data_IF_453082133280
#
_entry.id   IF_453082133280
#
_cell.length_a   1.000
_cell.length_b   1.000
_cell.length_c   1.000
_cell.angle_alpha   90.00
_cell.angle_beta   90.00
_cell.angle_gamma   90.00
#
_symmetry.space_group_name_H-M   'P 1'
#
loop_
_entity.id
_entity.type
_entity.pdbx_description
1 polymer ?
#
# COMPACT_ATOMS: atom_id res chain seq x y z
N UNK A 1 -22.59 -18.87 1.77
CA UNK A 1 -22.16 -18.32 0.39
C UNK A 1 -20.76 -18.59 -0.14
N UNK A 2 -20.08 -18.95 -1.06
CA UNK A 2 -19.00 -19.06 -1.78
C UNK A 2 -18.32 -17.69 -2.90
N UNK A 3 -17.04 -17.49 -1.80
CA UNK A 3 -15.94 -16.61 -2.79
C UNK A 3 -14.83 -17.23 -3.00
N UNK A 4 -14.70 -16.78 -4.56
CA UNK A 4 -13.56 -16.83 -5.38
C UNK A 4 -12.84 -15.80 -5.53
N UNK A 5 -11.26 -15.46 -4.40
CA UNK A 5 -10.41 -14.49 -4.37
C UNK A 5 -9.21 -14.51 -5.14
N UNK A 6 -8.89 -13.47 -6.26
CA UNK A 6 -7.96 -13.68 -6.70
C UNK A 6 -7.27 -12.27 -6.45
N UNK A 7 -5.59 -12.86 -6.10
CA UNK A 7 -4.62 -12.21 -5.09
C UNK A 7 -3.43 -12.66 -5.85
N UNK A 8 -2.46 -11.95 -5.82
CA UNK A 8 -0.90 -11.92 -6.03
C UNK A 8 -0.87 -12.20 -4.99
N UNK A 9 -1.18 -11.70 -3.99
CA UNK A 9 -0.55 -12.34 -2.15
C UNK A 9 -1.37 -13.03 -2.06
N UNK A 10 -0.45 -13.61 -0.79
CA UNK A 10 -0.66 -15.42 -0.30
C UNK A 10 -1.36 -14.51 0.91
N UNK A 11 -2.64 -15.13 1.62
CA UNK A 11 -3.55 -15.28 2.71
C UNK A 11 -2.73 -14.84 3.92
N UNK A 12 -1.46 -15.00 4.28
CA UNK A 12 -0.79 -14.59 5.18
C UNK A 12 0.04 -13.27 5.01
N UNK A 13 0.03 -13.03 3.62
CA UNK A 13 0.57 -11.84 3.39
C UNK A 13 -0.39 -10.11 4.23
N UNK A 14 0.43 -9.11 5.00
CA UNK A 14 -0.39 -7.89 5.09
C UNK A 14 -1.00 -7.40 4.54
N UNK A 15 -1.16 -7.08 3.38
CA UNK A 15 -2.47 -6.45 2.78
C UNK A 15 -3.41 -7.41 2.40
N UNK A 16 -3.35 -8.64 1.78
CA UNK A 16 -4.33 -9.50 2.03
C UNK A 16 -4.64 -9.79 2.93
N UNK A 17 -4.23 -10.20 4.04
CA UNK A 17 -4.60 -10.80 5.81
C UNK A 17 -5.52 -9.76 6.18
N UNK A 18 -5.11 -8.40 6.57
CA UNK A 18 -6.08 -7.14 7.16
C UNK A 18 -7.48 -7.44 6.13
N UNK A 19 -6.95 -6.83 4.70
CA UNK A 19 -8.12 -6.68 3.82
C UNK A 19 -9.32 -8.00 3.66
N UNK A 20 -9.12 -8.93 3.75
CA UNK A 20 -9.92 -10.08 3.31
C UNK A 20 -9.18 -11.57 4.22
N UNK A 21 -8.59 -12.27 4.21
CA UNK A 21 -8.14 -13.36 5.16
C UNK A 21 -9.37 -12.92 6.54
N UNK A 22 -8.38 -12.56 7.08
CA UNK A 22 -8.77 -12.55 8.33
C UNK A 22 -10.19 -12.24 8.54
N UNK A 23 -10.80 -11.32 7.75
CA UNK A 23 -12.29 -10.60 8.17
C UNK A 23 -13.03 -12.36 7.50
N UNK A 24 -12.89 -12.89 6.08
CA UNK A 24 -13.62 -13.79 5.27
C UNK A 24 -13.75 -14.97 6.54
N UNK A 25 -12.61 -15.24 6.85
CA UNK A 25 -12.49 -16.40 7.99
C UNK A 25 -13.12 -15.93 9.08
N UNK A 26 -13.15 -14.77 9.55
CA UNK A 26 -14.18 -14.70 11.14
C UNK A 26 -15.81 -14.46 10.45
N UNK A 27 -15.78 -14.58 9.07
CA UNK A 27 -17.32 -14.76 8.60
C UNK A 27 -17.78 -16.65 8.96
N UNK A 28 -16.76 -17.75 8.59
CA UNK A 28 -17.43 -18.60 8.76
C UNK A 28 -17.99 -18.85 9.81
N UNK A 29 -19.06 -20.17 9.46
CA UNK A 29 -19.48 -20.78 8.29
C UNK A 29 -20.47 -19.96 7.23
N UNK A 30 -20.67 -18.59 7.43
CA UNK A 30 -21.74 -17.89 6.74
C UNK A 30 -20.90 -18.00 5.17
N UNK A 31 -19.76 -17.63 5.13
CA UNK A 31 -19.19 -17.34 4.01
C UNK A 31 -18.05 -18.25 4.10
N UNK A 32 -17.82 -19.14 3.17
CA UNK A 32 -16.60 -20.14 2.71
C UNK A 32 -15.97 -19.21 1.46
N UNK A 33 -14.78 -19.64 1.25
CA UNK A 33 -13.58 -18.81 0.46
C UNK A 33 -12.82 -19.80 -0.33
N UNK A 34 -12.21 -19.68 -1.91
CA UNK A 34 -11.36 -20.68 -2.27
C UNK A 34 -10.40 -19.35 -2.62
N UNK A 35 -8.93 -19.07 -2.24
CA UNK A 35 -7.92 -18.17 -2.42
C UNK A 35 -6.94 -18.65 -3.63
N UNK A 36 -6.99 -17.93 -4.59
CA UNK A 36 -6.53 -18.01 -6.22
C UNK A 36 -5.19 -17.06 -6.22
N UNK A 37 -4.37 -17.96 -5.55
CA UNK A 37 -3.17 -16.69 -6.02
C UNK A 37 -2.59 -16.63 -7.24
N UNK A 38 -2.56 -16.02 -8.27
CA UNK A 38 -2.09 -15.87 -8.99
C UNK A 38 -0.54 -14.78 -9.45
N UNK A 39 0.63 -15.85 -9.62
CA UNK A 39 1.90 -15.24 -10.37
C UNK A 39 1.02 -14.65 -11.33
N UNK A 40 1.94 -13.70 -12.09
CA UNK A 40 1.66 -13.48 -14.05
C UNK A 40 1.97 -14.41 -14.25
N UNK A 41 2.98 -15.37 -14.21
CA UNK A 41 3.71 -16.77 -15.02
C UNK A 41 2.97 -18.13 -14.10
N UNK A 42 2.02 -17.94 -13.52
CA UNK A 42 1.03 -19.22 -13.04
C UNK A 42 0.41 -19.30 -14.23
N UNK A 43 0.20 -20.73 -14.92
CA UNK A 43 -0.94 -21.50 -15.65
C UNK A 43 -1.70 -22.57 -14.84
N UNK A 44 -2.84 -22.30 -14.62
CA UNK A 44 -4.28 -22.55 -14.27
C UNK A 44 -4.11 -23.84 -15.14
N UNK A 45 -4.55 -25.14 -14.27
CA UNK A 45 -5.48 -26.39 -14.85
C UNK A 45 -7.10 -25.84 -14.84
N UNK A 46 -7.11 -26.66 -16.33
CA UNK A 46 -8.92 -26.01 -16.39
C UNK A 46 -9.26 -26.76 -15.06
N UNK A 47 -8.96 -27.24 -13.95
CA UNK A 47 -9.85 -28.11 -12.86
C UNK A 47 -9.87 -27.09 -12.00
N UNK A 48 -8.89 -26.35 -12.02
CA UNK A 48 -8.76 -25.08 -11.11
C UNK A 48 -9.30 -23.84 -11.01
N UNK A 49 -9.69 -23.38 -12.77
CA UNK A 49 -10.34 -22.65 -13.37
C UNK A 49 -12.02 -23.54 -12.95
N UNK A 50 -11.99 -24.29 -13.34
CA UNK A 50 -13.74 -24.97 -12.79
C UNK A 50 -13.96 -24.58 -12.07
N UNK A 51 -12.78 -25.05 -10.74
CA UNK A 51 -13.20 -24.36 -9.50
C UNK A 51 -13.80 -23.30 -8.83
N UNK A 52 -12.92 -22.58 -9.09
CA UNK A 52 -12.88 -21.30 -9.46
C UNK A 52 -14.19 -20.52 -9.81
N UNK A 53 -14.97 -21.04 -11.16
CA UNK A 53 -16.50 -20.46 -11.17
C UNK A 53 -17.69 -21.19 -10.92
N UNK A 54 -17.21 -22.49 -9.70
CA UNK A 54 -18.14 -22.72 -8.89
C UNK A 54 -18.52 -21.45 -7.59
N UNK A 55 -17.99 -20.84 -7.32
CA UNK A 55 -18.21 -19.32 -6.45
C UNK A 55 -19.80 -18.77 -6.62
N UNK A 56 -20.24 -17.96 -5.74
CA UNK A 56 -21.30 -17.12 -5.40
C UNK A 56 -20.99 -15.67 -6.33
N UNK A 57 -19.44 -15.23 -5.70
CA UNK A 57 -19.03 -13.95 -6.22
C UNK A 57 -17.44 -14.16 -6.15
N UNK A 58 -16.85 -13.19 -6.96
CA UNK A 58 -15.39 -12.65 -7.32
C UNK A 58 -15.14 -11.83 -6.61
N UNK A 59 -14.19 -12.07 -5.53
CA UNK A 59 -13.28 -10.78 -5.59
C UNK A 59 -12.00 -10.42 -6.41
N UNK A 60 -11.55 -9.82 -7.03
CA UNK A 60 -10.52 -9.55 -7.76
C UNK A 60 -9.61 -8.56 -6.61
N UNK A 61 -8.72 -8.55 -6.75
CA UNK A 61 -7.36 -8.00 -4.99
C UNK A 61 -6.01 -7.71 -5.93
N UNK A 62 -6.61 -5.73 -5.83
CA UNK A 62 -5.06 -4.92 -5.79
C UNK A 62 -4.82 -5.01 -7.15
N UNK A 63 -4.00 -6.10 -7.25
CA UNK A 63 -2.60 -5.94 -8.25
C UNK A 63 -3.21 -5.97 -9.96
N UNK A 64 -4.45 -7.02 -10.13
CA UNK A 64 -4.88 -7.12 -11.25
C UNK A 64 -5.67 -6.19 -12.34
N UNK A 65 -6.25 -6.28 -13.32
CA UNK A 65 -5.19 -7.13 -14.94
C UNK A 65 -3.86 -7.10 -14.41
N UNK A 66 -2.81 -7.96 -15.10
CA UNK A 66 -1.66 -8.09 -15.26
C UNK A 66 -1.62 -9.30 -16.74
N UNK A 67 -0.16 -9.42 -17.25
CA UNK A 67 0.18 -9.78 -18.17
C UNK A 67 0.31 -11.50 -17.53
N UNK A 68 -0.58 -12.28 -18.05
CA UNK A 68 -1.05 -13.46 -18.19
C UNK A 68 -2.20 -13.85 -17.18
N UNK A 69 -3.27 -12.80 -16.81
CA UNK A 69 -4.26 -12.87 -16.11
C UNK A 69 -5.26 -12.68 -17.29
N UNK A 70 -5.02 -11.86 -17.69
CA UNK A 70 -6.01 -10.88 -18.72
C UNK A 70 -7.20 -11.93 -19.76
N UNK A 71 -6.65 -12.78 -20.13
CA UNK A 71 -7.58 -14.21 -20.80
C UNK A 71 -8.57 -14.39 -19.65
N UNK A 72 -8.16 -15.01 -18.49
CA UNK A 72 -9.22 -16.10 -17.13
C UNK A 72 -9.71 -14.24 -16.81
N UNK A 73 -9.50 -13.14 -16.45
CA UNK A 73 -10.22 -12.36 -16.14
C UNK A 73 -11.08 -11.44 -17.26
N UNK A 74 -11.07 -11.58 -18.26
CA UNK A 74 -12.19 -11.62 -19.15
C UNK A 74 -13.25 -12.44 -18.92
N UNK A 75 -12.83 -13.91 -18.64
CA UNK A 75 -14.22 -14.98 -19.15
C UNK A 75 -14.86 -14.60 -17.47
N UNK A 76 -14.03 -14.12 -16.49
CA UNK A 76 -14.55 -13.91 -15.05
C UNK A 76 -15.42 -12.37 -15.16
N UNK A 77 -14.89 -11.97 -15.88
CA UNK A 77 -15.81 -10.24 -16.32
C UNK A 77 -16.93 -10.74 -17.20
N UNK A 78 -16.96 -10.89 -18.52
CA UNK A 78 -17.82 -11.10 -19.13
C UNK A 78 -19.07 -12.43 -19.32
N UNK A 79 -18.14 -13.39 -18.80
CA UNK A 79 -18.67 -15.00 -18.82
C UNK A 79 -19.16 -15.53 -18.06
N UNK A 80 -18.79 -15.27 -16.57
CA UNK A 80 -18.89 -15.79 -15.65
C UNK A 80 -20.35 -15.61 -15.06
N UNK A 81 -20.96 -14.62 -15.24
CA UNK A 81 -22.43 -14.61 -14.82
C UNK A 81 -22.84 -14.67 -13.00
N UNK A 82 -21.40 -14.01 -12.96
CA UNK A 82 -21.49 -13.86 -11.00
C UNK A 82 -21.09 -12.23 -10.86
N UNK A 83 -21.35 -12.14 -9.31
CA UNK A 83 -21.30 -10.66 -9.01
C UNK A 83 -19.84 -10.77 -8.97
N UNK A 84 -18.83 -9.16 -9.27
CA UNK A 84 -17.57 -9.19 -9.16
C UNK A 84 -17.16 -7.94 -8.60
N UNK A 85 -16.55 -8.77 -7.20
CA UNK A 85 -16.29 -6.78 -6.21
C UNK A 85 -14.32 -6.77 -7.17
N UNK A 86 -14.13 -5.81 -7.27
CA UNK A 86 -12.61 -4.87 -7.01
C UNK A 86 -12.15 -4.26 -5.98
N UNK A 87 -11.42 -5.24 -4.83
CA UNK A 87 -10.95 -4.71 -3.36
C UNK A 87 -9.61 -3.99 -3.95
N UNK A 88 -9.14 -3.37 -3.58
CA UNK A 88 -7.98 -2.26 -3.16
C UNK A 88 -7.43 -1.38 -2.05
N UNK A 89 -6.63 -1.38 -1.47
CA UNK A 89 -5.92 -0.71 0.02
C UNK A 89 -5.22 0.26 -0.44
N UNK A 90 -4.70 0.51 -1.50
CA UNK A 90 -3.62 2.00 -2.02
C UNK A 90 -4.11 2.50 -3.54
N UNK A 91 -3.54 3.15 -3.71
CA UNK A 91 -3.54 4.05 -5.13
C UNK A 91 -2.94 3.66 -6.01
N UNK A 92 -3.09 1.83 -6.59
CA UNK A 92 -1.95 1.35 -7.88
C UNK A 92 -2.12 2.09 -8.64
N UNK A 93 -2.60 3.09 -9.04
CA UNK A 93 -3.27 3.91 -10.58
C UNK A 93 -2.69 4.93 -10.38
N UNK A 94 -2.32 5.80 -9.70
CA UNK A 94 -1.73 6.69 -9.44
C UNK A 94 0.12 7.15 -8.53
N UNK A 95 0.84 5.65 -9.04
CA UNK A 95 1.96 6.02 -7.75
C UNK A 95 2.47 6.68 -8.55
N UNK A 96 3.43 7.42 -7.60
CA UNK A 96 4.35 8.59 -8.17
C UNK A 96 5.79 8.23 -8.62
N UNK A 97 6.25 8.62 -9.79
CA UNK A 97 7.32 8.28 -10.43
C UNK A 97 8.84 7.76 -10.17
N UNK A 98 8.49 8.26 -8.94
CA UNK A 98 9.70 8.21 -7.98
C UNK A 98 9.26 6.91 -6.81
N UNK A 99 8.27 6.70 -6.89
CA UNK A 99 7.81 5.37 -6.07
C UNK A 99 8.71 4.13 -6.74
N UNK A 100 8.96 2.98 -5.54
CA UNK A 100 10.08 1.71 -6.44
C UNK A 100 8.80 0.96 -7.11
N UNK A 101 7.93 0.98 -6.58
CA UNK A 101 6.29 0.00 -7.35
C UNK A 101 5.99 1.02 -8.66
N UNK A 102 6.65 2.25 -9.17
CA UNK A 102 6.19 2.87 -10.03
C UNK A 102 5.98 2.03 -11.69
N UNK A 103 7.37 1.28 -11.91
CA UNK A 103 7.47 0.62 -12.93
C UNK A 103 6.49 -0.64 -13.05
N UNK A 104 6.01 -1.25 -12.12
CA UNK A 104 5.46 -2.51 -11.53
C UNK A 104 3.97 -2.03 -12.28
N UNK A 105 3.68 -1.33 -12.05
CA UNK A 105 1.79 -0.79 -12.40
C UNK A 105 1.84 0.43 -13.27
N UNK A 106 2.24 1.42 -13.23
CA UNK A 106 2.18 2.52 -14.28
C UNK A 106 1.79 2.20 -15.52
N UNK A 107 2.37 0.81 -16.08
CA UNK A 107 1.89 0.49 -17.62
C UNK A 107 0.43 -0.38 -17.44
N UNK A 108 0.01 -0.42 -16.19
CA UNK A 108 -1.26 -1.79 -16.35
C UNK A 108 -2.56 -1.07 -15.79
N UNK A 109 -1.72 0.83 -15.50
CA UNK A 109 -3.12 1.37 -14.76
C UNK A 109 -4.39 1.55 -15.87
N UNK A 110 -4.33 1.35 -17.27
CA UNK A 110 -5.55 1.58 -17.95
C UNK A 110 -5.95 0.14 -17.54
N UNK A 111 -5.56 -1.03 -17.72
CA UNK A 111 -6.24 -1.91 -17.65
C UNK A 111 -7.01 -2.35 -16.20
N UNK A 112 -6.33 -1.70 -15.08
CA UNK A 112 -6.76 -1.48 -13.57
C UNK A 112 -8.43 -0.79 -13.74
N UNK A 113 -8.14 0.35 -14.26
CA UNK A 113 -9.00 1.33 -14.43
C UNK A 113 -10.63 0.69 -15.09
N UNK A 114 -9.65 0.33 -16.10
CA UNK A 114 -11.05 -0.62 -17.49
C UNK A 114 -11.68 -1.75 -16.67
N UNK A 115 -11.11 -2.41 -15.97
CA UNK A 115 -11.68 -3.18 -14.97
C UNK A 115 -12.08 -3.33 -14.03
N UNK A 116 -12.41 -1.88 -13.33
CA UNK A 116 -12.95 -1.13 -12.26
C UNK A 116 -14.00 -0.56 -12.94
N UNK A 117 -13.80 -0.16 -13.77
CA UNK A 117 -15.39 0.53 -14.56
C UNK A 117 -16.19 -0.82 -15.22
N UNK A 118 -16.01 -2.01 -15.73
CA UNK A 118 -16.70 -3.08 -15.78
C UNK A 118 -16.91 -4.13 -14.57
N UNK A 119 -16.48 -4.44 -13.70
CA UNK A 119 -16.70 -5.31 -12.42
C UNK A 119 -18.17 -4.10 -11.57
N UNK A 120 -18.98 -5.52 -10.54
CA UNK A 120 -20.30 -4.92 -10.08
C UNK A 120 -19.91 -3.51 -9.04
N UNK A 121 -18.95 -4.28 -8.06
CA UNK A 121 -18.39 -2.83 -7.27
C UNK A 121 -17.17 -2.99 -7.03
N UNK A 122 -16.44 -1.92 -6.18
CA UNK A 122 -15.21 -1.57 -6.30
C UNK A 122 -14.99 -1.59 -4.62
N UNK A 123 -14.27 -2.34 -3.69
CA UNK A 123 -14.27 -1.98 -2.27
C UNK A 123 -12.67 -1.35 -1.81
N UNK A 124 -12.71 -0.22 -1.36
CA UNK A 124 -11.89 0.33 -0.64
C UNK A 124 -10.99 0.33 0.56
N UNK A 125 -10.65 0.76 1.22
CA UNK A 125 -9.70 0.78 2.73
C UNK A 125 -9.86 2.21 3.04
N UNK A 126 -10.02 3.23 2.25
CA UNK A 126 -10.24 4.72 2.68
C UNK A 126 -11.81 5.38 1.82
N UNK A 127 -11.88 6.85 2.05
CA UNK A 127 -12.81 7.65 2.02
C UNK A 127 -12.37 8.10 0.44
N UNK A 128 -10.50 8.34 0.54
CA UNK A 128 -9.90 9.33 -0.34
C UNK A 128 -9.46 8.27 -1.81
N UNK A 129 -9.82 6.78 -1.29
CA UNK A 129 -9.27 5.95 -2.70
C UNK A 129 -10.46 5.60 -2.95
N UNK A 130 -11.73 5.54 -2.23
CA UNK A 130 -12.97 5.64 -3.04
C UNK A 130 -13.28 7.27 -3.66
N UNK A 131 -13.21 8.36 -3.32
CA UNK A 131 -13.45 9.38 -4.10
C UNK A 131 -12.34 9.20 -5.65
N UNK A 132 -11.24 8.22 -5.69
CA UNK A 132 -10.31 8.45 -7.03
C UNK A 132 -11.09 7.06 -7.59
N UNK A 133 -11.72 6.53 -7.36
CA UNK A 133 -12.51 4.97 -8.07
C UNK A 133 -13.86 5.22 -8.27
N UNK A 134 -14.53 6.65 -7.73
CA UNK A 134 -16.22 6.25 -8.04
C UNK A 134 -16.54 7.11 -9.18
N UNK A 135 -15.47 7.97 -10.03
CA UNK A 135 -15.43 8.44 -11.51
C UNK A 135 -15.90 6.99 -12.66
N UNK A 136 -14.72 6.12 -11.76
CA UNK A 136 -15.23 4.62 -12.91
C UNK A 136 -15.92 3.51 -12.77
N UNK A 137 -16.24 3.73 -10.98
CA UNK A 137 -17.52 2.85 -10.86
C UNK A 137 -18.74 3.41 -9.80
N UNK A 138 -19.63 3.62 -10.23
CA UNK A 138 -20.35 4.52 -9.47
C UNK A 138 -20.64 3.67 -8.22
N UNK A 139 -20.90 1.95 -7.81
CA UNK A 139 -21.30 1.37 -6.40
C UNK A 139 -18.92 0.93 -6.06
N UNK A 140 -19.09 2.36 -5.42
CA UNK A 140 -17.72 2.28 -4.74
C UNK A 140 -18.04 2.44 -3.43
N UNK A 141 -16.99 1.33 -2.22
CA UNK A 141 -17.55 1.04 -0.88
C UNK A 141 -16.99 1.18 -0.47
N UNK A 142 -16.52 2.14 1.27
CA UNK A 142 -15.38 2.13 1.97
C UNK A 142 -15.44 0.71 3.11
N UNK A 143 -14.93 -0.09 3.03
CA UNK A 143 -14.62 -0.97 4.17
C UNK A 143 -12.99 -0.60 5.29
N UNK A 144 -13.13 -0.27 6.77
CA UNK A 144 -11.56 -0.36 7.04
C UNK A 144 -11.08 -1.42 7.44
N UNK A 145 -9.84 -1.04 7.50
CA UNK A 145 -9.14 -2.10 8.17
C UNK A 145 -9.09 -2.59 9.17
N UNK A 146 -9.22 -3.67 9.64
CA UNK A 146 -9.51 -4.22 11.14
C UNK A 146 -9.04 -4.92 11.47
N UNK A 147 -8.50 -4.96 12.46
CA UNK A 147 -7.40 -5.90 13.58
C UNK A 147 -8.05 -6.96 14.32
N UNK A 148 -7.62 -8.02 13.79
CA UNK A 148 -7.75 -9.42 13.91
C UNK A 148 -7.55 -9.31 15.63
N UNK A 149 -8.55 -9.78 16.95
CA UNK A 149 -8.86 -9.44 18.07
C UNK A 149 -7.65 -10.76 18.31
N UNK A 150 -7.62 -11.61 18.01
CA UNK A 150 -6.81 -13.04 18.16
C UNK A 150 -5.44 -13.00 18.44
N UNK A 151 -4.54 -11.77 16.93
CA UNK A 151 -3.26 -11.50 17.26
C UNK A 151 -3.07 -10.53 17.85
N UNK A 152 -3.84 -9.64 18.03
CA UNK A 152 -3.67 -7.78 18.27
C UNK A 152 -3.70 -7.72 19.65
N UNK A 153 -5.06 -8.65 20.63
CA UNK A 153 -5.72 -8.13 21.62
C UNK A 153 -4.48 -9.04 22.69
N UNK A 154 -4.11 -7.38 23.67
CA UNK A 154 -3.71 -8.09 24.94
C UNK A 154 -4.07 -6.84 25.91
N UNK A 155 -3.90 -7.24 27.12
CA UNK A 155 -4.10 -6.02 27.90
C UNK A 155 -3.25 -4.77 28.12
N UNK A 156 -3.54 -3.38 28.10
CA UNK A 156 -2.76 -2.60 27.98
C UNK A 156 -1.70 -2.80 28.92
N UNK A 157 -0.39 -1.86 28.74
CA UNK A 157 0.59 -1.96 29.02
C UNK A 157 0.97 -1.19 30.23
N UNK A 158 0.46 -1.09 31.34
CA UNK A 158 0.08 0.33 32.70
C UNK A 158 1.25 0.48 32.69
N UNK A 159 2.00 -0.09 33.15
CA UNK A 159 3.89 0.13 33.45
C UNK A 159 4.99 0.27 32.53
N UNK A 160 4.13 0.28 31.87
CA UNK A 160 5.32 1.06 30.79
C UNK A 160 5.77 2.66 30.58
N UNK A 161 4.89 3.62 31.15
CA UNK A 161 5.14 4.80 31.64
C UNK A 161 5.80 5.47 33.04
N UNK A 162 5.51 4.04 33.63
CA UNK A 162 6.77 4.28 35.23
C UNK A 162 8.51 4.30 35.40
N UNK A 163 8.91 4.98 36.01
CA UNK A 163 10.42 4.60 36.43
C UNK A 163 11.14 3.50 35.31
N UNK A 164 11.80 4.22 34.16
CA UNK A 164 12.79 3.61 33.42
C UNK A 164 14.27 3.10 33.63
N UNK A 165 15.07 2.38 33.64
CA UNK A 165 15.74 2.27 33.84
C UNK A 165 16.54 2.06 32.46
N UNK A 166 16.07 2.20 31.12
CA UNK A 166 16.83 2.47 29.66
C UNK A 166 16.18 3.98 29.08
N UNK A 167 17.14 4.30 28.15
CA UNK A 167 17.15 5.25 27.48
C UNK A 167 15.47 4.89 26.76
N UNK A 168 14.79 6.15 26.33
CA UNK A 168 13.60 6.31 25.58
C UNK A 168 13.23 5.63 24.11
N UNK A 169 12.81 4.81 23.91
CA UNK A 169 12.79 4.14 22.86
C UNK A 169 11.88 5.04 21.61
N UNK A 170 12.40 6.08 20.63
CA UNK A 170 11.61 6.42 19.70
C UNK A 170 11.57 5.70 18.18
N UNK A 171 10.59 5.03 17.81
CA UNK A 171 10.45 4.52 16.72
C UNK A 171 9.36 4.39 15.60
N UNK A 172 10.03 3.53 14.43
CA UNK A 172 9.14 3.73 13.42
C UNK A 172 9.17 2.13 12.97
N UNK A 173 7.91 1.79 12.56
CA UNK A 173 8.24 0.52 11.28
C UNK A 173 7.51 0.85 10.00
N UNK A 174 8.20 0.22 8.95
CA UNK A 174 7.58 0.40 7.38
C UNK A 174 8.48 -0.71 6.62
N UNK A 175 7.56 -0.96 5.31
CA UNK A 175 8.54 -1.28 4.11
C UNK A 175 9.53 -0.59 3.61
N UNK A 176 9.84 -1.02 2.60
CA UNK A 176 11.18 0.23 2.16
C UNK A 176 10.37 1.66 1.59
N UNK A 177 9.31 0.96 0.97
CA UNK A 177 8.46 2.07 0.12
C UNK A 177 8.31 3.52 0.96
N UNK A 178 8.53 3.17 2.03
CA UNK A 178 8.31 4.71 3.66
C UNK A 178 9.35 5.27 3.75
N UNK A 179 10.59 4.89 2.64
CA UNK A 179 11.93 5.58 2.92
C UNK A 179 12.04 7.21 2.60
N UNK A 180 10.71 7.44 1.84
CA UNK A 180 10.59 9.14 1.29
C UNK A 180 10.27 9.77 2.66
N UNK A 181 8.91 8.84 2.83
CA UNK A 181 7.92 9.57 4.45
C UNK A 181 8.91 9.96 5.37
N UNK A 182 10.25 9.30 5.62
CA UNK A 182 10.89 9.70 6.80
C UNK A 182 11.87 11.13 7.02
N UNK A 183 11.73 11.85 5.74
CA UNK A 183 12.52 12.69 5.47
C UNK A 183 12.18 14.18 6.09
N UNK A 184 10.68 14.24 6.39
CA UNK A 184 10.50 14.97 7.23
C UNK A 184 10.80 15.21 8.64
N UNK A 185 11.25 14.05 9.07
CA UNK A 185 11.11 13.63 10.59
C UNK A 185 13.16 13.92 10.43
N UNK A 186 13.75 13.73 9.70
CA UNK A 186 15.38 13.34 9.86
C UNK A 186 15.77 14.56 11.21
N UNK A 187 15.93 16.26 10.37
CA UNK A 187 16.40 16.81 11.31
C UNK A 187 15.89 17.60 12.99
N UNK A 188 14.31 16.84 12.95
CA UNK A 188 13.76 16.64 14.31
C UNK A 188 14.48 15.68 14.74
N UNK A 189 14.49 14.49 14.37
CA UNK A 189 15.22 13.33 15.44
C UNK A 189 16.72 13.83 15.73
N UNK A 190 17.36 14.15 14.65
CA UNK A 190 18.83 14.56 15.15
C UNK A 190 18.68 15.71 16.21
N UNK A 191 17.78 17.06 16.25
CA UNK A 191 17.54 18.16 17.26
C UNK A 191 17.08 17.19 18.55
N UNK A 192 16.38 16.21 18.55
CA UNK A 192 15.95 15.10 19.70
C UNK A 192 17.26 14.85 20.11
N UNK A 193 17.56 13.97 19.49
CA UNK A 193 18.81 13.27 20.22
C UNK A 193 20.08 14.60 20.54
N UNK A 194 20.92 15.40 20.30
CA UNK A 194 21.37 16.63 20.75
C UNK A 194 20.43 17.17 22.21
N UNK A 195 19.48 17.27 22.08
CA UNK A 195 18.71 17.40 23.50
C UNK A 195 18.66 16.65 24.24
N UNK A 196 18.80 15.70 23.66
CA UNK A 196 18.30 14.31 25.10
C UNK A 196 19.21 13.57 24.88
N UNK A 197 20.37 13.96 24.64
CA UNK A 197 21.29 12.78 25.16
C UNK A 197 21.58 12.08 26.21
N UNK A 198 21.76 10.42 25.53
CA UNK A 198 21.64 9.32 26.68
C UNK A 198 20.15 9.15 27.03
N UNK A 199 19.41 9.83 26.73
CA UNK A 199 18.16 10.02 27.31
C UNK A 199 17.12 9.19 26.45
N UNK A 200 17.25 9.01 24.95
CA UNK A 200 16.57 8.64 24.08
C UNK A 200 17.51 7.49 23.03
N UNK A 201 17.09 6.50 22.40
CA UNK A 201 17.46 5.92 21.56
C UNK A 201 16.72 5.36 20.07
N UNK A 202 16.96 5.50 19.37
CA UNK A 202 15.87 5.33 17.99
C UNK A 202 15.83 4.08 17.54
N UNK A 203 14.66 3.39 16.77
CA UNK A 203 14.43 1.90 16.74
C UNK A 203 13.76 2.15 15.34
N UNK A 204 14.39 1.13 14.06
CA UNK A 204 13.48 0.98 13.08
C UNK A 204 13.50 -0.46 12.29
N UNK A 205 12.35 -0.52 11.95
CA UNK A 205 12.29 -1.92 11.40
C UNK A 205 11.93 -1.75 10.00
N UNK A 206 12.52 -2.40 9.39
CA UNK A 206 12.29 -2.62 7.65
C UNK A 206 12.34 -1.67 6.81
N UNK A 207 12.52 0.05 7.19
CA UNK A 207 13.13 0.83 6.90
C UNK A 207 13.93 2.03 7.36
N UNK A 208 14.40 2.76 6.87
CA UNK A 208 15.61 3.73 7.33
C UNK A 208 16.30 4.54 6.59
N UNK A 209 16.31 5.81 6.44
CA UNK A 209 17.19 6.77 5.70
C UNK A 209 18.76 6.51 6.29
N UNK A 210 19.76 6.94 4.88
CA UNK A 210 20.61 6.88 5.15
C UNK A 210 21.52 7.90 6.07
N UNK A 211 20.56 9.12 6.60
CA UNK A 211 20.67 9.92 7.12
C UNK A 211 20.31 9.51 8.60
N UNK A 212 19.42 9.02 8.86
CA UNK A 212 18.96 8.24 10.64
C UNK A 212 20.09 7.37 10.98
N UNK A 213 20.55 6.54 9.61
CA UNK A 213 21.53 5.69 9.95
C UNK A 213 22.57 5.61 10.61
N UNK A 214 23.15 6.78 10.52
CA UNK A 214 24.69 7.66 10.88
C UNK A 214 24.11 8.18 12.32
N UNK A 215 23.21 7.89 12.54
CA UNK A 215 22.99 8.60 14.13
C UNK A 215 23.57 8.39 15.45
N UNK A 216 23.80 8.32 16.25
CA UNK A 216 23.90 7.34 17.46
C UNK A 216 22.90 6.48 18.04
N UNK A 217 23.14 5.66 18.81
CA UNK A 217 22.04 4.70 19.31
C UNK A 217 20.84 4.84 18.35
N UNK A 218 21.07 4.76 17.36
CA UNK A 218 20.23 3.97 16.63
C UNK A 218 19.97 2.55 16.38
N UNK A 219 18.84 1.29 16.35
CA UNK A 219 18.77 0.53 16.22
C UNK A 219 17.97 0.28 14.83
N UNK A 220 18.38 -0.42 13.53
CA UNK A 220 17.92 -0.80 12.38
C UNK A 220 18.00 -2.12 12.04
N UNK A 221 17.29 -2.89 12.19
CA UNK A 221 16.44 -4.54 11.60
C UNK A 221 16.19 -4.32 10.02
N UNK A 222 16.62 -4.53 9.56
CA UNK A 222 16.35 -4.58 7.67
C UNK A 222 15.90 -6.26 7.97
N UNK A 223 14.48 -6.48 8.18
CA UNK A 223 13.64 -7.75 7.52
C UNK A 223 12.44 -7.86 7.11
N UNK A 224 12.15 -8.63 5.96
CA UNK A 224 10.81 -8.13 5.24
C UNK A 224 10.17 -9.55 6.06
N UNK A 225 8.92 -9.09 6.57
CA UNK A 225 7.75 -10.37 7.02
C UNK A 225 7.08 -10.71 6.26
N UNK A 226 7.26 -11.92 5.84
CA UNK A 226 5.86 -12.54 4.88
C UNK A 226 4.53 -12.84 5.46
N UNK A 227 4.80 -13.36 6.83
CA UNK A 227 3.77 -14.03 7.24
C UNK A 227 2.96 -12.80 8.48
N UNK A 228 2.27 -11.98 7.84
CA UNK A 228 2.08 -10.89 9.12
C UNK A 228 1.41 -10.70 10.12
N UNK A 229 1.06 -12.37 10.90
CA UNK A 229 1.00 -12.61 12.28
C UNK A 229 1.98 -13.00 13.07
N UNK A 230 3.23 -12.91 12.85
CA UNK A 230 4.84 -12.73 13.12
C UNK A 230 5.09 -10.91 13.50
N UNK A 231 4.15 -9.82 12.96
CA UNK A 231 4.42 -8.39 13.09
C UNK A 231 4.09 -7.77 14.28
N UNK A 232 2.71 -8.67 14.70
CA UNK A 232 2.39 -7.88 16.34
C UNK A 232 3.31 -8.46 17.34
N UNK A 233 3.83 -9.64 17.28
CA UNK A 233 4.88 -9.97 18.57
C UNK A 233 6.20 -8.90 18.24
N UNK A 234 6.64 -8.93 17.15
CA UNK A 234 7.27 -8.28 16.75
C UNK A 234 7.94 -6.70 17.08
N UNK A 235 6.46 -6.06 16.61
CA UNK A 235 6.49 -4.87 17.16
C UNK A 235 6.15 -4.76 18.48
N UNK A 236 5.93 -5.46 19.37
CA UNK A 236 5.67 -5.58 20.82
C UNK A 236 7.36 -5.57 21.24
N UNK A 237 7.98 -6.53 20.80
CA UNK A 237 9.30 -6.67 20.94
C UNK A 237 10.66 -5.46 20.71
N UNK A 238 10.03 -5.04 19.78
CA UNK A 238 10.91 -3.29 19.93
C UNK A 238 10.79 -2.19 21.06
N UNK A 239 10.09 -2.52 21.56
CA UNK A 239 9.84 -1.78 22.90
C UNK A 239 9.74 -0.71 22.44
N UNK A 240 9.17 0.28 21.62
CA UNK A 240 8.62 1.97 21.22
C UNK A 240 8.27 2.25 22.29
N UNK A 241 8.73 3.29 22.83
CA UNK A 241 7.97 4.14 23.77
C UNK A 241 6.90 5.49 23.17
N UNK A 242 7.94 5.87 22.02
CA UNK A 242 6.64 6.42 21.00
C UNK A 242 6.91 6.11 19.83
N UNK A 243 5.25 6.10 18.76
CA UNK A 243 5.73 5.51 17.48
C UNK A 243 5.55 6.76 16.87
N UNK A 244 6.65 6.71 15.84
CA UNK A 244 6.18 8.09 14.70
C UNK A 244 5.57 7.16 13.13
N UNK A 245 4.96 8.04 12.76
CA UNK A 245 4.11 7.76 11.61
C UNK A 245 4.33 9.20 10.67
N UNK A 246 5.26 9.37 10.55
CA UNK A 246 5.31 10.37 9.12
C UNK A 246 5.16 10.31 7.71
N UNK A 247 4.14 11.15 6.91
CA UNK A 247 3.70 10.57 5.82
C UNK A 247 4.23 11.83 5.01
N UNK A 248 4.91 11.48 3.65
CA UNK A 248 5.18 12.75 2.62
C UNK A 248 3.55 13.16 2.29
N UNK A 249 3.41 14.25 1.80
CA UNK A 249 2.09 14.72 1.54
C UNK A 249 2.02 14.75 -0.23
N UNK A 250 2.05 13.87 -1.06
CA UNK A 250 1.63 12.90 -2.20
C UNK A 250 -0.37 12.46 -2.48
N UNK A 251 -0.65 12.66 -3.21
CA UNK A 251 -2.40 12.13 -3.85
C UNK A 251 -2.09 10.48 -3.50
N UNK A 252 -0.84 10.19 -3.66
CA UNK A 252 -0.89 8.29 -3.34
C UNK A 252 -0.49 8.19 -2.01
N UNK A 253 -0.15 8.92 -0.77
CA UNK A 253 -0.46 8.45 0.12
C UNK A 253 -1.39 9.36 0.91
N UNK A 254 -1.91 10.32 0.73
CA UNK A 254 -3.28 10.82 0.80
C UNK A 254 -4.59 9.61 0.94
N UNK A 255 -4.14 8.84 -0.12
CA UNK A 255 -5.29 7.40 -0.18
C UNK A 255 -4.74 6.41 0.96
N UNK A 256 -3.53 6.45 1.23
CA UNK A 256 -3.54 5.06 2.67
C UNK A 256 -3.74 5.27 3.57
N UNK A 257 -4.58 3.99 4.37
CA UNK A 257 -4.97 3.39 5.28
C UNK A 257 -4.30 4.40 6.87
N UNK A 258 -4.71 3.79 7.84
CA UNK A 258 -4.54 4.56 9.16
C UNK A 258 -3.81 3.07 10.17
N UNK A 259 -3.48 2.29 8.76
CA UNK A 259 -2.48 0.89 10.22
C UNK A 259 -1.53 1.23 11.27
N UNK A 260 -1.12 2.29 11.17
CA UNK A 260 0.00 2.76 11.68
C UNK A 260 -0.37 3.41 13.44
N UNK A 261 -1.62 3.82 13.03
CA UNK A 261 -2.39 4.36 13.88
C UNK A 261 -3.25 2.84 14.91
N UNK A 262 -3.38 2.37 14.10
CA UNK A 262 -3.85 1.04 14.71
C UNK A 262 -3.03 0.06 15.50
N UNK A 263 -2.09 -0.17 15.08
CA UNK A 263 -1.02 -1.10 15.31
C UNK A 263 0.20 -0.68 15.98
N UNK A 264 0.25 1.05 16.28
CA UNK A 264 0.73 1.51 17.69
C UNK A 264 -0.15 1.23 18.68
N UNK A 265 -1.67 1.77 18.92
CA UNK A 265 -2.73 1.44 20.05
C UNK A 265 -2.77 0.10 20.51
N UNK A 266 -2.91 -0.85 19.44
CA UNK A 266 -3.11 -2.10 19.85
C UNK A 266 -1.85 -2.23 21.07
N UNK A 267 -0.75 -1.73 20.47
CA UNK A 267 0.25 -2.22 21.82
C UNK A 267 0.53 -1.53 22.21
N UNK A 268 -0.46 -0.38 22.80
CA UNK A 268 0.12 0.57 23.89
C UNK A 268 0.91 2.13 23.70
N UNK A 269 1.19 1.98 22.51
CA UNK A 269 2.34 2.89 22.02
C UNK A 269 1.67 4.95 21.48
N UNK A 270 2.32 5.46 22.54
CA UNK A 270 1.68 6.84 21.93
C UNK A 270 1.86 7.33 20.53
N UNK A 271 1.41 7.48 19.53
CA UNK A 271 1.82 8.34 18.29
C UNK A 271 1.68 9.00 17.86
N UNK A 272 2.69 10.00 16.67
CA UNK A 272 3.08 10.88 16.40
C UNK A 272 2.55 11.06 14.99
N UNK A 273 1.95 11.82 14.21
CA UNK A 273 1.22 11.15 13.03
C UNK A 273 1.69 12.41 12.21
N UNK A 274 1.99 12.56 10.81
CA UNK A 274 1.80 13.56 9.98
C UNK A 274 -0.05 14.12 9.82
N UNK A 275 0.13 15.78 9.94
CA UNK A 275 -1.40 15.92 9.92
C UNK A 275 -1.77 15.98 8.27
N UNK A 276 -1.92 15.07 7.78
CA UNK A 276 -2.22 14.13 6.62
C UNK A 276 -3.51 13.22 6.72
N UNK A 277 -4.18 13.05 5.86
CA UNK A 277 -5.33 12.19 5.75
C UNK A 277 -3.76 10.72 5.49
N UNK A 278 -3.93 9.62 5.97
CA UNK A 278 -5.67 8.94 6.67
C UNK A 278 -5.57 9.63 7.98
N UNK A 279 -4.43 10.03 8.96
CA UNK A 279 -4.50 10.43 10.19
C UNK A 279 -5.39 11.16 11.03
N UNK A 280 -5.26 12.83 9.90
CA UNK A 280 -6.19 13.85 10.47
C UNK A 280 -7.69 13.30 10.42
N UNK A 281 -8.33 12.20 9.97
CA UNK A 281 -9.27 11.71 10.00
C UNK A 281 -9.89 10.14 10.90
N UNK A 282 -8.68 9.70 11.75
CA UNK A 282 -8.44 8.50 12.76
C UNK A 282 -7.89 9.48 14.21
N UNK A 283 -7.27 10.06 13.74
CA UNK A 283 -6.76 10.26 15.29
C UNK A 283 -7.35 11.70 15.62
N UNK A 284 -7.69 11.72 16.82
CA UNK A 284 -7.85 13.00 17.62
C UNK A 284 -6.86 13.06 18.42
N UNK A 285 -6.47 14.52 18.08
CA UNK A 285 -5.03 14.88 18.35
C UNK A 285 -5.13 15.88 19.78
N UNK A 286 -4.26 15.04 20.30
CA UNK A 286 -3.87 15.68 21.90
C UNK A 286 -4.55 14.91 22.76
N UNK A 287 -5.49 13.42 22.35
CA UNK A 287 -6.45 12.39 22.92
C UNK A 287 -5.73 11.42 22.39
N UNK A 288 -6.01 11.04 20.66
CA UNK A 288 -5.57 9.24 20.93
C UNK A 288 -4.33 9.42 19.88
N UNK A 289 -3.49 10.68 20.06
CA UNK A 289 -2.52 10.53 19.51
C UNK A 289 -2.19 12.63 19.44
N UNK A 290 -0.75 12.49 18.86
CA UNK A 290 -0.20 13.56 18.13
C UNK A 290 -0.59 13.89 16.70
N UNK A 291 -1.13 14.86 16.18
CA UNK A 291 -1.41 15.56 15.06
C UNK A 291 -0.08 16.74 14.75
N UNK A 292 1.31 16.22 13.74
CA UNK A 292 1.69 17.27 13.32
C UNK A 292 1.80 17.88 12.11
N UNK A 293 2.56 18.94 11.87
CA UNK A 293 3.06 19.52 10.77
C UNK A 293 3.99 18.69 9.73
N UNK A 294 4.33 18.97 8.98
CA UNK A 294 5.51 18.09 8.29
C UNK A 294 6.26 18.87 8.19
N UNK A 295 7.24 19.83 9.20
CA UNK A 295 8.08 20.82 9.60
C UNK A 295 8.98 19.81 10.56
N UNK A 296 10.50 20.40 10.49
CA UNK A 296 11.21 19.92 11.57
C UNK A 296 10.86 20.36 13.15
N UNK A 297 10.22 21.80 13.63
CA UNK A 297 10.05 22.29 14.28
C UNK A 297 8.52 21.86 14.83
N UNK A 298 7.57 21.37 13.98
CA UNK A 298 6.44 20.44 14.18
C UNK A 298 6.56 19.17 15.04
N UNK A 299 7.42 18.40 14.55
CA UNK A 299 8.35 17.04 14.67
C UNK A 299 8.96 16.86 16.15
N UNK A 300 9.81 18.38 15.93
CA UNK A 300 10.67 18.03 17.52
C UNK A 300 9.76 18.42 18.61
N UNK A 301 8.67 19.65 18.57
CA UNK A 301 7.93 19.36 19.36
C UNK A 301 7.20 18.47 19.95
N UNK A 302 6.63 18.12 19.19
CA UNK A 302 5.64 16.91 19.14
C UNK A 302 6.19 15.88 20.14
N UNK A 303 7.54 15.43 19.39
CA UNK A 303 8.09 14.34 20.24
C UNK A 303 8.87 15.04 21.88
N UNK A 304 9.56 16.21 21.92
CA UNK A 304 9.68 16.62 22.59
C UNK A 304 8.90 16.89 24.28
N UNK A 305 7.07 17.23 23.46
CA UNK A 305 6.35 17.05 24.44
C UNK A 305 5.99 15.61 25.23
N UNK A 306 5.66 14.43 24.29
CA UNK A 306 5.72 12.90 24.81
C UNK A 306 7.00 12.58 25.66
N UNK A 307 8.02 13.15 25.35
CA UNK A 307 9.55 12.68 25.96
C UNK A 307 9.23 13.23 27.46
N UNK A 308 8.83 14.75 27.41
CA UNK A 308 8.79 15.18 28.56
C UNK A 308 7.62 15.31 29.56
N UNK A 309 6.23 14.63 28.65
CA UNK A 309 5.09 14.53 29.76
C UNK A 309 4.55 13.01 29.76
N UNK A 310 5.16 12.19 30.49
CA UNK A 310 5.01 10.68 30.60
C UNK A 310 3.65 10.32 30.76
N UNK A 311 2.53 11.33 31.63
CA UNK A 311 1.62 11.58 32.08
C UNK A 311 0.46 11.58 30.39
N UNK A 312 1.20 12.87 29.57
CA UNK A 312 0.03 12.68 28.47
C UNK A 312 0.40 11.68 27.84
N UNK A 313 1.80 11.17 27.50
CA UNK A 313 1.91 9.81 26.82
C UNK A 313 1.32 8.52 27.08
N UNK A 314 0.91 8.57 28.35
CA UNK A 314 0.04 7.24 29.17
C UNK A 314 -1.42 7.21 28.81
N UNK A 315 -1.83 8.42 28.85
CA UNK A 315 -3.51 9.12 28.71
C UNK A 315 -3.34 9.17 26.99
N UNK A 316 -2.41 9.33 26.24
CA UNK A 316 -3.10 9.37 24.57
C UNK A 316 -2.85 8.10 24.39
N UNK A 317 -2.06 7.23 24.53
CA UNK A 317 -1.57 5.32 24.30
C UNK A 317 -3.47 4.84 24.85
N UNK A 318 -4.09 5.25 26.16
CA UNK A 318 -4.82 4.46 26.63
C UNK A 318 -5.97 4.41 26.22
N UNK A 319 -6.01 6.21 25.60
CA UNK A 319 -7.21 6.48 25.02
C UNK A 319 -7.36 5.97 23.06
N UNK A 320 -6.22 6.06 22.84
CA UNK A 320 -5.99 5.29 21.61
C UNK A 320 -6.34 3.90 21.67
N UNK A 321 -5.34 3.46 22.70
CA UNK A 321 -5.75 1.90 22.70
C UNK A 321 -7.43 1.30 22.75
N UNK A 322 -8.20 2.25 23.69
CA UNK A 322 -9.39 1.97 24.00
C UNK A 322 -10.58 2.38 22.77
N UNK A 323 -10.43 3.70 21.99
CA UNK A 323 -10.88 3.80 20.82
C UNK A 323 -10.80 2.72 19.47
N UNK A 324 -9.54 2.14 19.63
CA UNK A 324 -9.54 1.13 18.23
C UNK A 324 -10.12 -0.12 18.40
N UNK A 325 -10.12 -0.25 19.67
CA UNK A 325 -11.12 -1.64 20.06
C UNK A 325 -12.26 -2.10 19.72
N UNK A 326 -12.75 -0.42 20.11
CA UNK A 326 -14.50 0.06 19.47
C UNK A 326 -14.50 -0.09 18.19
N UNK A 327 -13.86 0.60 17.34
CA UNK A 327 -14.10 1.35 16.17
C UNK A 327 -13.26 0.11 14.84
N UNK A 328 -12.18 -0.43 15.28
CA UNK A 328 -11.21 -0.60 14.56
C UNK A 328 -10.95 -2.48 14.59
N UNK A 329 -12.08 -3.42 15.46
CA UNK A 329 -11.54 -4.43 15.61
C UNK A 329 -12.89 -5.47 14.97
N UNK A 330 -12.23 -6.46 14.20
CA UNK A 330 -13.16 -7.56 13.59
C UNK A 330 -14.20 -7.91 14.50
N UNK A 331 -14.13 -8.28 15.73
CA UNK A 331 -15.15 -8.62 16.70
C UNK A 331 -16.44 -7.70 16.44
N UNK A 332 -16.04 -6.10 16.36
CA UNK A 332 -16.94 -5.08 16.52
C UNK A 332 -17.81 -4.88 15.22
N UNK A 333 -16.62 -5.14 13.89
CA UNK A 333 -17.07 -4.33 12.72
C UNK A 333 -17.17 -5.29 11.37
N UNK A 334 -16.83 -6.90 11.58
CA UNK A 334 -16.98 -7.62 10.56
C UNK A 334 -18.27 -7.44 10.01
N UNK A 335 -19.67 -7.57 10.53
CA UNK A 335 -20.95 -7.85 10.13
C UNK A 335 -20.78 -6.50 8.88
N UNK A 336 -20.17 -5.22 9.06
CA UNK A 336 -20.12 -4.68 8.02
C UNK A 336 -20.01 -5.34 6.45
N UNK A 337 -18.71 -5.61 6.72
CA UNK A 337 -18.62 -6.52 5.36
C UNK A 337 -19.10 -7.36 4.67
N UNK A 338 -19.95 -8.56 5.50
CA UNK A 338 -20.85 -9.07 5.60
C UNK A 338 -22.20 -8.34 4.79
N UNK A 339 -22.87 -7.53 5.23
CA UNK A 339 -23.89 -6.72 4.88
C UNK A 339 -23.50 -5.98 3.71
N UNK A 340 -22.73 -5.44 3.39
CA UNK A 340 -21.82 -4.71 2.14
C UNK A 340 -21.52 -5.83 1.12
N UNK A 341 -21.02 -7.03 1.27
CA UNK A 341 -21.36 -8.26 0.32
C UNK A 341 -22.81 -8.65 -0.36
N UNK A 342 -23.47 -9.02 0.51
CA UNK A 342 -24.69 -9.10 0.32
C UNK A 342 -25.43 -7.96 -0.02
N UNK A 343 -25.76 -7.30 0.05
CA UNK A 343 -26.09 -5.96 -1.09
C UNK A 343 -25.46 -5.66 -2.14
N UNK A 344 -24.00 -5.95 -2.41
CA UNK A 344 -23.89 -6.33 -3.84
C UNK A 344 -24.43 -7.21 -4.49
N UNK A 345 -24.37 -8.43 -3.85
CA UNK A 345 -24.74 -9.59 -4.53
C UNK A 345 -26.44 -8.99 -4.85
N UNK A 346 -27.24 -8.82 -4.38
CA UNK A 346 -28.75 -8.10 -4.52
C UNK A 346 -28.84 -7.36 -5.67
N UNK A 347 -28.26 -6.35 -5.49
CA UNK A 347 -28.02 -4.86 -6.78
C UNK A 347 -28.10 -5.87 -7.84
N UNK A 348 -26.69 -6.75 -8.03
CA UNK A 348 -26.43 -7.75 -9.57
C UNK A 348 -27.51 -7.93 -9.67
N UNK A 349 -28.17 -8.91 -8.98
CA UNK A 349 -29.41 -10.18 -9.30
C UNK A 349 -30.41 -9.27 -9.93
N UNK A 350 -30.70 -7.49 -9.59
CA UNK A 350 -32.03 -6.68 -10.23
C UNK A 350 -31.29 -5.89 -11.45
N UNK A 351 -30.07 -5.65 -11.25
CA UNK A 351 -29.52 -5.21 -12.21
C UNK A 351 -29.90 -5.56 -14.01
N UNK A 352 -30.13 -7.30 -13.66
CA UNK A 352 -29.57 -7.95 -15.04
C UNK A 352 -30.96 -7.92 -16.12
N UNK A 353 -31.97 -7.16 -15.91
CA UNK A 353 -33.18 -6.93 -16.92
C UNK A 353 -32.83 -5.91 -18.09
N UNK A 354 -32.83 -6.93 -19.31
CA UNK A 354 -33.01 -6.59 -20.96
C UNK A 354 -32.05 -4.97 -21.47
N UNK A 355 -31.69 -4.32 -20.53
CA UNK A 355 -30.68 -3.13 -21.57
C UNK A 355 -29.09 -3.73 -21.52
N UNK A 356 -28.82 -4.24 -20.70
CA UNK A 356 -27.60 -5.24 -20.68
C UNK A 356 -26.95 -5.70 -21.41
N UNK A 357 -27.01 -6.61 -21.88
CA UNK A 357 -26.39 -6.96 -23.60
C UNK A 357 -25.86 -5.94 -24.38
N UNK A 358 -26.19 -4.85 -24.79
CA UNK A 358 -25.52 -3.97 -25.28
C UNK A 358 -24.43 -2.95 -24.37
N UNK A 359 -24.65 -3.12 -23.18
CA UNK A 359 -23.63 -2.06 -22.09
C UNK A 359 -22.77 -3.22 -22.26
N UNK A 360 -22.88 -4.65 -21.50
CA UNK A 360 -21.97 -5.80 -21.45
C UNK A 360 -20.61 -5.54 -23.34
N UNK A 361 -21.13 -5.76 -24.14
CA UNK A 361 -20.81 -5.75 -25.52
C UNK A 361 -19.79 -4.67 -26.05
N UNK A 362 -20.84 -3.14 -25.54
CA UNK A 362 -19.51 -2.16 -25.42
C UNK A 362 -18.48 -1.89 -24.42
N UNK A 363 -18.45 -2.96 -23.15
CA UNK A 363 -17.88 -2.78 -22.40
C UNK A 363 -16.77 -3.96 -22.33
N UNK A 364 -17.22 -5.10 -23.22
CA UNK A 364 -15.83 -6.07 -23.58
C UNK A 364 -15.39 -5.11 -24.75
N UNK A 365 -16.04 -4.65 -26.22
CA UNK A 365 -15.10 -3.96 -26.32
C UNK A 365 -13.92 -2.43 -26.04
N UNK A 366 -14.76 -2.41 -24.86
CA UNK A 366 -13.79 -1.21 -24.73
C UNK A 366 -12.73 -1.70 -24.06
N UNK A 367 -12.80 -2.78 -22.67
CA UNK A 367 -11.90 -3.64 -22.46
C UNK A 367 -10.73 -4.51 -23.59
N UNK A 368 -11.25 -4.90 -24.58
CA UNK A 368 -10.47 -5.48 -25.70
C UNK A 368 -9.56 -4.05 -26.13
N UNK A 369 -10.00 -3.30 -26.36
CA UNK A 369 -9.80 -2.15 -27.17
C UNK A 369 -8.43 -1.57 -25.80
N UNK A 370 -8.61 -1.58 -25.03
CA UNK A 370 -7.51 -1.76 -23.89
C UNK A 370 -6.56 -2.42 -23.78
N UNK A 371 -7.07 -3.52 -23.99
CA UNK A 371 -5.75 -4.75 -24.39
C UNK A 371 -5.18 -4.83 -25.22
N UNK A 372 -5.71 -3.84 -26.86
CA UNK A 372 -4.83 -4.06 -27.58
C UNK A 372 -3.70 -2.81 -28.22
N UNK A 373 -4.35 -1.86 -27.45
CA UNK A 373 -3.51 -0.66 -27.09
C UNK A 373 -2.29 -1.15 -25.95
N UNK A 374 -2.40 -1.85 -25.19
CA UNK A 374 -1.63 -2.01 -23.89
C UNK A 374 -0.04 -3.00 -24.70
N UNK A 375 -0.95 -4.18 -25.39
CA UNK A 375 0.23 -4.76 -26.55
C UNK A 375 0.96 -3.75 -27.88
N UNK A 376 0.05 -3.15 -28.12
CA UNK A 376 0.85 -2.35 -29.13
C UNK A 376 2.06 -1.35 -28.31
N UNK A 377 1.72 -0.94 -27.31
CA UNK A 377 2.64 0.22 -26.24
C UNK A 377 4.04 -0.81 -25.93
N UNK A 378 3.54 -1.92 -25.46
CA UNK A 378 4.46 -3.10 -25.62
C UNK A 378 5.71 -3.33 -26.53
N UNK A 379 4.76 -3.91 -27.67
CA UNK A 379 5.75 -4.05 -28.55
C UNK A 379 6.39 -2.83 -29.24
N UNK A 380 5.81 -1.88 -29.10
CA UNK A 380 6.76 -0.04 -29.95
C UNK A 380 7.66 -0.26 -28.27
N UNK A 381 8.13 -0.19 -27.26
CA UNK A 381 8.72 -0.02 -26.26
C UNK A 381 9.50 -1.27 -26.42
N UNK A 382 9.45 -2.88 -26.71
CA UNK A 382 10.37 -3.60 -27.20
C UNK A 382 11.24 -3.47 -28.36
N UNK A 383 10.44 -2.83 -29.80
CA UNK A 383 11.11 -2.26 -30.16
C UNK A 383 12.12 -1.32 -30.33
N UNK A 384 11.58 0.01 -29.22
CA UNK A 384 12.52 1.07 -29.32
C UNK A 384 13.75 0.67 -28.27
N UNK A 385 13.48 -0.61 -27.68
CA UNK A 385 14.94 -0.85 -26.43
C UNK A 385 15.72 -1.59 -27.70
N UNK A 386 15.15 -2.46 -28.40
CA UNK A 386 15.85 -3.17 -29.79
C UNK A 386 17.01 -1.75 -30.33
N UNK A 387 16.37 -1.13 -30.66
CA UNK A 387 16.66 0.40 -31.21
C UNK A 387 18.02 0.91 -30.49
N UNK A 388 17.91 1.23 -29.41
CA UNK A 388 18.54 1.89 -28.21
C UNK A 388 19.24 0.84 -28.06
N UNK A 389 19.68 -0.23 -27.84
CA UNK A 389 20.50 -1.43 -27.96
C UNK A 389 21.49 -1.28 -29.00
N UNK A 390 20.93 -1.34 -30.60
CA UNK A 390 21.99 -1.62 -31.96
C UNK A 390 22.97 -0.09 -31.64
N UNK A 391 22.03 0.88 -31.26
CA UNK A 391 22.04 2.54 -31.54
C UNK A 391 23.65 2.42 -30.46
N UNK A 392 23.56 1.60 -29.21
CA UNK A 392 24.83 1.51 -28.18
C UNK A 392 25.92 0.92 -28.47
N UNK A 393 25.46 -0.46 -29.18
CA UNK A 393 26.50 -0.96 -29.92
C UNK A 393 27.14 -0.39 -31.03
N UNK A 394 26.62 0.36 -32.37
CA UNK A 394 26.57 1.26 -33.12
C UNK A 394 28.24 1.94 -32.74
N UNK A 395 27.82 2.83 -31.26
CA UNK A 395 28.42 4.10 -30.75
C UNK A 395 29.92 3.39 -30.35
N UNK A 396 30.12 2.23 -29.98
CA UNK A 396 30.68 1.48 -29.19
C UNK A 396 31.62 0.66 -30.07
N UNK A 397 31.85 0.47 -31.70
CA UNK A 397 32.72 0.04 -32.58
C UNK A 397 33.75 0.81 -32.41
N UNK A 398 35.18 -0.08 -32.71
CA UNK A 398 36.00 0.79 -32.90
C UNK A 398 36.15 1.97 -33.91
N UNK A 399 35.79 1.71 -34.98
CA UNK A 399 36.26 2.78 -36.09
C UNK A 399 34.65 4.26 -36.32
N UNK A 400 33.93 4.03 -35.25
CA UNK A 400 33.24 4.84 -34.88
C UNK A 400 33.64 6.04 -33.96
N UNK A 401 34.45 5.33 -32.62
CA UNK A 401 35.59 5.69 -32.14
C UNK A 401 36.64 6.91 -32.61
N UNK A 402 37.21 6.31 -33.39
CA UNK A 402 38.27 6.42 -34.70
C UNK A 402 37.83 7.87 -35.38
N UNK A 403 36.85 7.58 -36.11
CA UNK A 403 36.04 8.73 -36.96
C UNK A 403 35.42 9.83 -35.55
N UNK A 404 35.21 9.83 -35.04
CA UNK A 404 34.97 10.74 -34.21
C UNK A 404 36.05 11.75 -33.27
N UNK A 405 37.34 11.08 -32.95
CA UNK A 405 38.44 11.38 -32.82
C UNK A 405 38.80 11.92 -34.14
N UNK A 406 38.91 11.77 -34.94
CA UNK A 406 39.71 12.23 -36.45
C UNK A 406 38.73 13.72 -36.89
N UNK A 407 37.11 13.48 -36.84
CA UNK A 407 36.41 14.32 -36.77
C UNK A 407 36.79 15.64 -35.71
N UNK A 408 37.06 15.70 -34.41
CA UNK A 408 37.58 16.27 -33.11
C UNK A 408 38.62 16.87 -33.96
N UNK A 409 39.74 16.26 -34.26
CA UNK A 409 41.01 16.42 -35.01
C UNK A 409 40.98 17.68 -36.02
N UNK A 410 40.03 16.96 -37.20
CA UNK A 410 40.08 18.39 -38.52
C UNK A 410 39.53 19.17 -37.87
N UNK A 411 38.56 19.36 -36.94
CA UNK A 411 37.95 20.47 -36.23
C UNK A 411 38.91 21.34 -35.39
N UNK A 412 39.56 20.79 -34.73
CA UNK A 412 41.01 21.42 -33.71
C UNK A 412 41.69 22.09 -34.87
N UNK A 413 42.32 21.55 -36.56
CA UNK A 413 42.66 21.88 -37.05
C UNK A 413 42.46 23.17 -38.21
N UNK A 414 40.99 22.95 -38.17
CA UNK A 414 40.75 23.94 -39.15
C UNK A 414 40.20 25.37 -38.31
N UNK A 415 40.31 25.45 -37.18
CA UNK A 415 40.09 26.41 -36.26
C UNK A 415 41.67 27.08 -36.12
N UNK A 416 42.34 26.15 -35.77
CA UNK A 416 43.75 26.39 -36.08
C UNK A 416 44.28 27.00 -37.36
N UNK A 417 43.80 26.79 -38.18
CA UNK A 417 44.19 27.33 -39.48
C UNK A 417 43.56 28.81 -39.78
N UNK A 418 41.92 29.22 -39.11
CA UNK A 418 41.31 30.03 -38.90
C UNK A 418 42.05 31.35 -37.93
N UNK A 419 43.09 31.00 -37.25
CA UNK A 419 43.78 31.79 -36.58
C UNK A 419 44.90 32.07 -36.73
N UNK A 420 46.13 31.44 -38.22
CA UNK A 420 46.86 31.83 -38.62
C UNK A 420 46.91 33.19 -40.18
#
# INVERSE_FOLDING_TARGET
MHISIFSSEYPENACSRIRLHDILKSLQPKITYTWTGVDAKATYSNEEIRKLFEADIFIIQRSFPRPGTIELLDKILFESGKPIIYETDDLLTEIPPDHIYYTAFAPYRPLILSFMANCDAVITSTDALKSKYEPYNAHCFVLDNLLNDKLWYQPFPNNKFHHRNRPLTIGFCGSPTHKPDLKCVEEAIERIYEKYVDQVQFSFFGCITDRLKRLPNTLYQEKYLRNYAEFPPLLRSLEFDIGLAPLENTTFNSCKSNIKFLEYSACGIPGIYSNLSPYNNSVIDGKTGILTENTSDGWFNSISNLIESPVLSHQIAKAAYNDIWKRFSLSSNTNNWLATIERIIDTNQNSRSTSVAKEITLNRAMWQQTIDYEQKIADLSSNLNQTQNQLKWLENQPILRVLKLLKKLLHNMNTAIDHI
#
